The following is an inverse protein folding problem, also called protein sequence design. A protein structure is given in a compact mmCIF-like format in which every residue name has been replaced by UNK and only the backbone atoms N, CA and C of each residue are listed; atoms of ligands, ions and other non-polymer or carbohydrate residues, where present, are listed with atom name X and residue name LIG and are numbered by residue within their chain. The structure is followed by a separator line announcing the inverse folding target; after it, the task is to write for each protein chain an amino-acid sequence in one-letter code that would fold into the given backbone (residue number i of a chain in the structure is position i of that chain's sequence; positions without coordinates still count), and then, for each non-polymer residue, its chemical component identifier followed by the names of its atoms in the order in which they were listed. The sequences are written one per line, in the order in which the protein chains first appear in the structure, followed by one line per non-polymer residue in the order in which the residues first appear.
data_IF_295775092837
#
_entry.id   IF_295775092837
#
_cell.length_a   1.000
_cell.length_b   1.000
_cell.length_c   1.000
_cell.angle_alpha   90.00
_cell.angle_beta   90.00
_cell.angle_gamma   90.00
#
_symmetry.space_group_name_H-M   'P 1'
#
loop_
_entity.id
_entity.type
_entity.pdbx_description
1 polymer ?
#
# COMPACT_ATOMS: atom_id res chain seq x y z
N UNK A 1 -13.06 1.80 -1.37
CA UNK A 1 -12.37 0.61 -1.89
C UNK A 1 -13.31 0.14 -2.44
N UNK A 2 -14.61 -0.27 -2.98
CA UNK A 2 -15.36 -0.85 -3.85
C UNK A 2 -14.67 -0.83 -5.26
N UNK A 3 -14.44 0.39 -5.92
CA UNK A 3 -13.91 0.55 -7.16
C UNK A 3 -12.64 -0.09 -7.35
N UNK A 4 -12.03 -0.23 -6.14
CA UNK A 4 -10.93 -0.77 -6.37
C UNK A 4 -10.81 -2.16 -6.24
N UNK A 5 -11.63 -2.74 -5.41
CA UNK A 5 -12.43 -4.19 -5.70
C UNK A 5 -13.04 -4.69 -7.15
N UNK A 6 -13.27 -3.83 -7.68
CA UNK A 6 -14.26 -3.63 -8.74
C UNK A 6 -12.36 -3.92 -10.25
N UNK A 7 -11.66 -2.81 -9.95
CA UNK A 7 -10.86 -2.86 -10.81
C UNK A 7 -10.01 -4.10 -10.78
N UNK A 8 -9.42 -4.40 -9.74
CA UNK A 8 -8.51 -5.47 -9.24
C UNK A 8 -9.46 -6.85 -9.69
N UNK A 9 -10.24 -7.14 -9.30
CA UNK A 9 -11.37 -8.06 -10.16
C UNK A 9 -11.24 -7.84 -11.93
N UNK A 10 -11.59 -6.86 -12.62
CA UNK A 10 -10.98 -6.71 -13.83
C UNK A 10 -10.22 -7.30 -14.46
N UNK A 11 -8.58 -6.42 -14.07
CA UNK A 11 -7.56 -6.08 -14.24
C UNK A 11 -6.38 -7.40 -13.85
N UNK A 12 -6.63 -7.95 -12.80
CA UNK A 12 -5.97 -9.27 -12.65
C UNK A 12 -7.01 -10.47 -12.28
N UNK A 13 -7.51 -10.79 -13.37
CA UNK A 13 -8.83 -12.30 -13.73
C UNK A 13 -8.27 -13.27 -12.98
N UNK A 14 -6.49 -13.05 -12.27
CA UNK A 14 -6.34 -14.51 -12.04
C UNK A 14 -6.60 -14.33 -10.58
N UNK A 15 -6.75 -13.53 -9.94
CA UNK A 15 -6.64 -13.02 -8.37
C UNK A 15 -8.68 -13.17 -8.21
N UNK A 16 -8.54 -13.88 -7.01
CA UNK A 16 -9.67 -14.16 -6.15
C UNK A 16 -9.81 -12.48 -5.58
N UNK A 17 -11.34 -11.83 -5.33
CA UNK A 17 -10.82 -10.56 -4.52
C UNK A 17 -12.56 -10.14 -3.76
N UNK A 18 -11.75 -10.18 -2.33
CA UNK A 18 -12.58 -10.36 -1.41
C UNK A 18 -12.54 -8.87 -0.56
N UNK A 19 -13.31 -8.66 0.17
CA UNK A 19 -13.24 -7.14 1.00
C UNK A 19 -13.84 -7.65 2.55
N UNK A 20 -12.83 -7.52 3.26
CA UNK A 20 -13.36 -7.25 4.97
C UNK A 20 -14.12 -5.73 5.34
N UNK A 21 -15.12 -6.26 6.34
CA UNK A 21 -15.96 -5.32 6.64
C UNK A 21 -15.53 -5.25 8.02
N UNK A 22 -15.05 -4.12 8.52
CA UNK A 22 -15.08 -4.01 9.82
C UNK A 22 -15.97 -3.67 10.93
N UNK A 23 -16.01 -4.50 12.20
CA UNK A 23 -17.02 -4.64 12.96
C UNK A 23 -17.40 -3.43 14.00
N UNK A 24 -16.06 -2.78 14.07
CA UNK A 24 -15.97 -1.65 14.92
C UNK A 24 -15.62 -0.41 13.64
N UNK A 25 -15.94 0.72 14.37
CA UNK A 25 -15.69 1.67 13.84
C UNK A 25 -14.19 2.48 14.45
N UNK A 26 -12.98 3.03 13.63
CA UNK A 26 -11.77 3.13 13.89
C UNK A 26 -11.06 2.64 14.25
N UNK A 27 -9.48 3.14 14.95
CA UNK A 27 -8.59 2.05 14.94
C UNK A 27 -8.96 1.17 16.44
N UNK A 28 -8.75 2.40 17.74
CA UNK A 28 -9.22 2.01 19.16
C UNK A 28 -8.06 1.41 19.45
N UNK A 29 -6.78 2.10 19.15
CA UNK A 29 -5.79 2.64 20.29
C UNK A 29 -5.31 0.71 20.56
N UNK A 30 -5.10 -0.16 21.72
CA UNK A 30 -4.71 -1.08 22.05
C UNK A 30 -5.30 -2.28 21.20
N UNK A 31 -6.84 -1.97 21.11
CA UNK A 31 -7.57 -2.74 20.59
C UNK A 31 -7.34 -2.99 19.21
N UNK A 32 -6.82 -2.67 18.39
CA UNK A 32 -6.71 -2.76 16.96
C UNK A 32 -7.69 -3.08 16.02
N UNK A 33 -8.83 -2.93 16.43
CA UNK A 33 -10.25 -3.68 15.59
C UNK A 33 -9.89 -3.68 14.28
N UNK A 34 -9.83 -3.04 13.28
CA UNK A 34 -9.33 -3.07 12.02
C UNK A 34 -8.41 -4.11 11.79
N UNK A 35 -6.97 -4.26 12.41
CA UNK A 35 -6.40 -5.38 12.20
C UNK A 35 -6.47 -6.75 12.82
N UNK A 36 -6.99 -6.69 14.18
CA UNK A 36 -8.32 -8.17 14.35
C UNK A 36 -9.01 -8.46 13.19
N UNK A 37 -9.96 -7.89 12.74
CA UNK A 37 -10.86 -7.77 11.75
C UNK A 37 -10.30 -8.40 10.49
N UNK A 38 -9.19 -7.89 9.99
CA UNK A 38 -8.03 -8.72 9.01
C UNK A 38 -7.37 -9.77 9.26
N UNK A 39 -6.90 -10.06 10.41
CA UNK A 39 -6.60 -11.17 10.52
C UNK A 39 -7.56 -12.90 10.88
N UNK A 40 -8.79 -12.09 11.46
CA UNK A 40 -9.63 -13.35 11.23
C UNK A 40 -10.25 -13.54 10.19
N UNK A 41 -10.11 -12.73 9.30
CA UNK A 41 -10.73 -13.09 7.54
C UNK A 41 -9.27 -13.70 7.02
N UNK A 42 -7.99 -13.89 7.19
CA UNK A 42 -6.79 -13.98 6.91
C UNK A 42 -7.13 -15.71 7.17
N UNK A 43 -7.14 -16.05 8.82
CA UNK A 43 -7.54 -17.27 8.98
C UNK A 43 -8.38 -18.16 8.71
N UNK A 44 -9.78 -17.27 8.25
CA UNK A 44 -10.37 -18.29 7.11
C UNK A 44 -10.07 -18.39 6.21
N UNK A 45 -9.13 -18.01 5.49
CA UNK A 45 -8.11 -18.30 4.14
C UNK A 45 -7.14 -19.34 4.57
N UNK A 46 -7.24 -20.54 5.36
CA UNK A 46 -6.36 -21.22 5.25
C UNK A 46 -6.75 -21.98 4.34
N UNK A 47 -6.00 -22.94 3.51
CA UNK A 47 -6.20 -23.90 2.07
C UNK A 47 -6.03 -22.90 1.29
N UNK A 48 -6.13 -21.60 1.00
CA UNK A 48 -5.90 -20.82 -0.17
C UNK A 48 -5.09 -20.23 -0.96
N UNK A 49 -4.71 -19.56 -2.04
CA UNK A 49 -3.67 -19.19 -2.51
C UNK A 49 -2.66 -18.66 -1.86
N UNK A 50 -1.26 -17.41 -1.93
CA UNK A 50 -0.81 -16.01 -1.35
C UNK A 50 -2.23 -15.25 -1.40
N UNK A 51 -1.72 -14.23 -0.60
CA UNK A 51 -2.99 -12.93 -0.04
C UNK A 51 -2.05 -11.74 -0.21
N UNK A 52 -2.86 -10.48 -0.89
CA UNK A 52 -2.23 -9.20 -0.86
C UNK A 52 -3.35 -8.61 -0.40
N UNK A 53 -2.86 -7.79 0.79
CA UNK A 53 -3.56 -6.82 1.59
C UNK A 53 -3.83 -5.36 0.95
N UNK A 54 -4.77 -4.89 0.67
CA UNK A 54 -5.25 -3.58 -0.03
C UNK A 54 -6.16 -2.62 0.93
N UNK A 55 -5.64 -1.69 1.18
CA UNK A 55 -6.35 -0.94 2.05
C UNK A 55 -6.36 0.96 2.12
N UNK A 56 -6.94 1.55 2.21
CA UNK A 56 -7.13 2.85 2.45
C UNK A 56 -6.78 3.31 3.54
N UNK A 57 -6.40 4.56 3.76
CA UNK A 57 -6.57 5.19 5.61
C UNK A 57 -6.52 4.19 6.43
N UNK A 58 -7.45 4.08 7.45
CA UNK A 58 -7.52 3.06 8.40
C UNK A 58 -7.32 1.99 8.13
N UNK A 59 -7.74 1.04 6.82
CA UNK A 59 -7.66 -0.11 5.96
C UNK A 59 -6.04 -0.47 5.67
N UNK A 60 -5.31 0.57 5.23
CA UNK A 60 -3.95 0.85 4.77
C UNK A 60 -3.29 0.68 6.15
N UNK A 61 -3.39 1.04 7.53
CA UNK A 61 -2.92 0.57 8.57
C UNK A 61 -3.10 -0.89 9.14
N UNK A 62 -4.56 -0.99 9.13
CA UNK A 62 -4.99 -2.63 9.54
C UNK A 62 -4.49 -3.61 8.43
N UNK A 63 -4.14 -3.46 7.66
CA UNK A 63 -3.25 -4.17 6.05
C UNK A 63 -1.86 -3.93 6.73
N UNK A 64 -1.00 -3.28 6.96
CA UNK A 64 0.55 -3.02 7.46
C UNK A 64 0.30 -3.47 8.94
N UNK A 65 -0.24 -3.68 9.72
CA UNK A 65 -0.25 -4.56 10.51
C UNK A 65 -0.61 -6.09 10.99
N UNK A 66 -1.70 -6.40 10.00
CA UNK A 66 -1.90 -7.60 9.54
C UNK A 66 -1.26 -8.73 8.62
N UNK A 67 0.22 -7.57 8.57
CA UNK A 67 0.75 -8.24 7.07
C UNK A 67 2.06 -9.54 7.55
N UNK A 68 1.82 -10.16 9.33
CA UNK A 68 2.88 -10.75 9.75
C UNK A 68 2.28 -12.26 9.39
N UNK A 69 0.87 -12.10 9.21
CA UNK A 69 -0.17 -13.13 8.57
C UNK A 69 0.75 -14.26 7.44
N UNK A 70 1.31 -15.87 7.70
CA UNK A 70 2.07 -16.39 7.04
C UNK A 70 1.99 -16.65 5.59
N UNK A 71 0.46 -16.23 4.79
CA UNK A 71 0.01 -16.06 3.57
C UNK A 71 0.04 -14.44 3.23
N UNK A 72 0.51 -13.91 3.73
CA UNK A 72 0.29 -12.38 3.27
C UNK A 72 1.82 -12.41 2.07
N UNK A 73 1.96 -11.88 1.22
CA UNK A 73 2.75 -11.85 0.37
C UNK A 73 3.12 -10.23 -0.22
N UNK A 74 2.09 -9.09 0.40
CA UNK A 74 2.28 -7.93 0.42
C UNK A 74 1.04 -6.99 0.85
N UNK A 75 1.64 -5.84 0.27
CA UNK A 75 0.45 -5.09 1.25
C UNK A 75 0.66 -3.80 0.59
N UNK A 76 -0.44 -3.33 -0.04
CA UNK A 76 -0.97 -1.67 -1.04
C UNK A 76 -1.62 -0.82 0.10
N UNK A 77 -0.92 -0.42 0.70
CA UNK A 77 -1.32 1.07 1.45
C UNK A 77 -1.53 2.25 1.04
N UNK A 78 -2.73 3.04 0.71
CA UNK A 78 -3.01 4.04 0.03
C UNK A 78 -3.56 5.13 0.91
N UNK A 79 -2.93 6.22 1.11
CA UNK A 79 -3.52 7.35 1.64
C UNK A 79 -3.49 6.80 3.09
N UNK A 80 -2.36 5.83 3.66
CA UNK A 80 -2.45 5.08 4.93
C UNK A 80 -2.42 5.64 5.88
N UNK A 81 -3.39 5.49 6.99
CA UNK A 81 -3.70 6.69 8.38
C UNK A 81 -2.52 6.36 9.26
N UNK A 82 -1.36 5.51 8.99
CA UNK A 82 0.06 5.67 9.72
C UNK A 82 -0.05 6.12 11.33
N UNK A 83 1.31 6.09 12.55
CA UNK A 83 1.43 6.59 13.36
C UNK A 83 3.00 6.11 13.61
N UNK A 84 3.47 7.25 14.43
CA UNK A 84 4.98 6.43 14.45
C UNK A 84 4.82 5.47 15.59
N UNK A 85 3.56 5.36 15.73
CA UNK A 85 3.92 4.29 17.23
C UNK A 85 3.25 2.57 16.13
N UNK A 86 3.52 2.63 14.74
CA UNK A 86 3.08 1.54 14.27
C UNK A 86 4.42 0.77 13.71
N UNK A 87 4.15 -0.48 13.98
CA UNK A 87 4.99 -1.90 13.91
C UNK A 87 5.64 -1.39 12.29
N UNK A 88 7.10 -1.70 12.22
CA UNK A 88 7.47 -2.55 11.14
C UNK A 88 7.81 -3.72 10.39
N UNK A 89 8.18 -4.46 12.18
CA UNK A 89 8.02 -6.04 11.45
C UNK A 89 7.25 -6.76 11.16
N UNK A 90 5.62 -6.31 10.90
CA UNK A 90 4.90 -7.61 10.27
C UNK A 90 4.90 -7.48 8.92
N UNK A 91 6.11 -6.60 8.26
CA UNK A 91 5.71 -6.38 6.45
C UNK A 91 7.35 -7.06 6.49
N UNK A 92 8.04 -7.57 7.28
CA UNK A 92 9.21 -8.24 7.51
C UNK A 92 9.57 -9.37 5.82
N UNK A 93 10.25 -9.93 5.08
CA UNK A 93 9.91 -10.41 4.07
C UNK A 93 8.63 -10.34 2.98
N UNK A 94 7.79 -8.96 2.42
CA UNK A 94 7.07 -8.87 2.31
C UNK A 94 7.42 -7.86 0.35
N UNK A 95 6.37 -7.53 -0.06
CA UNK A 95 6.29 -6.76 -1.20
C UNK A 95 5.39 -5.51 -0.53
N UNK A 96 5.81 -4.28 -0.13
CA UNK A 96 5.59 -2.85 0.39
C UNK A 96 5.09 -1.51 -0.55
N UNK A 97 4.11 -1.69 -1.02
CA UNK A 97 3.70 -0.80 -1.90
C UNK A 97 3.11 0.65 -1.07
N UNK A 98 3.35 1.98 -0.89
CA UNK A 98 2.58 2.96 0.00
C UNK A 98 2.44 3.90 -1.11
N UNK A 99 1.62 4.72 -1.17
CA UNK A 99 1.20 5.93 -1.96
C UNK A 99 0.13 6.83 -1.20
N UNK A 100 0.71 8.12 -1.35
CA UNK A 100 -0.30 9.26 -0.40
C UNK A 100 -0.53 10.81 -1.19
N UNK A 101 -1.66 11.19 -1.63
CA UNK A 101 -1.88 12.36 -1.74
C UNK A 101 -0.92 13.34 -1.34
N UNK A 102 -0.29 14.32 -1.97
CA UNK A 102 0.52 15.34 -1.66
C UNK A 102 -0.60 16.18 -0.84
N UNK A 103 -2.06 16.94 -1.24
CA UNK A 103 -2.32 17.36 -0.62
C UNK A 103 -3.38 17.06 0.39
N UNK A 104 -2.58 16.05 0.76
CA UNK A 104 -3.67 15.22 2.07
C UNK A 104 -3.58 16.19 3.68
N UNK A 105 -4.92 16.47 3.76
CA UNK A 105 -4.84 17.60 5.01
C UNK A 105 -5.43 16.57 6.02
N UNK A 106 -5.90 15.34 6.14
CA UNK A 106 -6.61 14.81 7.20
C UNK A 106 -5.59 13.45 7.33
N UNK A 107 -4.89 12.98 6.66
CA UNK A 107 -3.60 12.09 6.89
C UNK A 107 -2.77 12.81 6.47
N UNK A 108 -1.29 13.25 7.42
CA UNK A 108 -0.28 14.14 6.80
C UNK A 108 0.30 12.82 5.78
N UNK A 109 1.10 13.12 4.68
CA UNK A 109 1.51 12.44 3.67
C UNK A 109 3.34 12.09 4.83
N UNK A 110 3.22 12.83 5.73
CA UNK A 110 4.44 12.75 6.21
C UNK A 110 4.67 11.76 7.41
N UNK A 111 3.36 11.18 7.33
CA UNK A 111 3.10 10.24 8.35
C UNK A 111 3.53 8.94 7.60
N UNK A 112 3.38 8.39 5.96
CA UNK A 112 3.89 7.49 5.85
C UNK A 112 5.15 7.75 5.13
N UNK A 113 5.41 8.66 4.80
CA UNK A 113 7.11 8.80 4.84
C UNK A 113 8.12 8.43 6.52
N UNK A 114 7.63 9.19 7.21
CA UNK A 114 8.40 8.26 8.62
C UNK A 114 8.03 7.25 8.84
N UNK A 115 7.21 6.39 8.45
CA UNK A 115 6.68 4.82 8.49
C UNK A 115 7.66 4.33 7.73
N UNK A 116 7.88 4.80 6.39
CA UNK A 116 9.04 4.24 5.45
C UNK A 116 9.81 4.60 5.54
N UNK A 117 10.56 5.19 6.25
CA UNK A 117 11.79 5.52 6.45
C UNK A 117 12.37 4.41 7.54
N UNK A 118 11.46 4.05 8.74
CA UNK A 118 11.27 3.40 9.75
C UNK A 118 11.74 1.93 9.00
N UNK A 119 11.02 1.31 8.21
CA UNK A 119 10.28 0.08 7.71
C UNK A 119 11.43 -0.20 6.60
N UNK A 120 12.42 0.89 5.90
CA UNK A 120 13.80 0.51 5.37
C UNK A 120 14.37 -0.85 5.70
N UNK A 121 14.65 -1.08 4.77
CA UNK A 121 15.33 -3.13 4.66
C UNK A 121 14.90 -3.97 5.85
N UNK A 122 13.66 -3.52 6.32
CA UNK A 122 12.44 -4.63 6.44
C UNK A 122 12.00 -5.59 5.84
N UNK A 123 11.18 -4.72 4.93
CA UNK A 123 10.81 -5.45 4.19
C UNK A 123 11.31 -6.02 2.52
N UNK A 124 11.34 -7.03 1.59
CA UNK A 124 11.75 -7.26 0.60
C UNK A 124 11.74 -6.21 -0.30
N UNK A 125 11.12 -5.73 -0.58
CA UNK A 125 10.51 -4.88 -1.40
C UNK A 125 9.85 -3.99 -0.56
N UNK A 126 10.12 -2.51 -0.88
CA UNK A 126 9.67 -0.96 -0.26
C UNK A 126 9.56 -0.48 -1.52
N UNK A 127 8.39 0.62 -2.20
CA UNK A 127 8.36 1.93 -2.53
C UNK A 127 7.38 2.42 -2.02
N UNK A 128 7.32 3.92 -1.74
CA UNK A 128 6.56 4.73 -1.24
C UNK A 128 6.45 5.97 -2.49
N UNK A 129 5.17 6.35 -2.89
CA UNK A 129 4.95 7.13 -3.40
C UNK A 129 4.17 8.27 -3.26
N UNK A 130 4.34 9.76 -3.69
CA UNK A 130 3.66 11.32 -3.49
C UNK A 130 2.41 11.42 -4.73
N UNK A 131 1.34 11.31 -4.73
CA UNK A 131 0.31 11.58 -5.73
C UNK A 131 0.43 13.18 -5.92
N UNK A 132 1.41 13.72 -6.80
CA UNK A 132 0.97 14.72 -6.93
C UNK A 132 -0.43 15.93 -7.24
N UNK A 133 -0.81 17.29 -6.30
CA UNK A 133 -2.18 17.43 -6.02
C UNK A 133 -3.25 17.08 -5.54
N UNK A 134 -3.28 15.12 -5.47
CA UNK A 134 -4.43 14.38 -4.60
C UNK A 134 -4.62 14.81 -3.28
N UNK A 135 -5.72 14.39 -3.10
CA UNK A 135 -6.05 14.47 -1.48
C UNK A 135 -6.40 13.10 -0.74
N UNK A 136 -6.75 13.22 0.59
CA UNK A 136 -7.36 11.39 1.21
C UNK A 136 -7.89 10.39 0.24
N UNK A 137 -8.80 11.51 -0.65
CA UNK A 137 -9.85 10.81 -0.63
C UNK A 137 -9.30 10.24 -2.40
N UNK A 138 -8.13 10.11 -2.89
CA UNK A 138 -7.35 9.92 -4.01
C UNK A 138 -8.83 10.23 -5.15
N UNK A 139 -9.40 11.05 -5.08
CA UNK A 139 -10.44 11.46 -6.71
C UNK A 139 -9.37 12.19 -7.56
N UNK A 140 -8.38 13.15 -7.14
CA UNK A 140 -8.16 14.05 -8.61
C UNK A 140 -7.65 13.08 -9.33
N UNK A 141 -6.81 11.89 -9.03
CA UNK A 141 -6.10 11.32 -10.14
C UNK A 141 -6.35 9.64 -9.78
N UNK A 142 -7.53 9.60 -9.67
CA UNK A 142 -8.68 7.96 -9.86
C UNK A 142 -7.77 6.98 -10.77
N UNK A 143 -7.03 7.41 -11.59
CA UNK A 143 -6.78 6.23 -12.39
C UNK A 143 -5.24 5.87 -12.04
N UNK A 144 -4.61 6.97 -11.82
CA UNK A 144 -3.37 6.82 -11.24
C UNK A 144 -3.13 5.74 -9.77
N UNK A 145 -3.86 5.88 -9.05
CA UNK A 145 -4.04 4.90 -7.87
C UNK A 145 -4.77 3.31 -8.40
N UNK A 146 -5.61 3.85 -9.15
CA UNK A 146 -6.32 2.17 -10.04
C UNK A 146 -5.00 1.74 -9.95
N UNK A 147 -4.28 2.22 -11.55
CA UNK A 147 -3.02 1.51 -12.30
C UNK A 147 -2.38 1.07 -10.59
N UNK A 148 -1.78 1.92 -10.27
CA UNK A 148 -0.78 1.44 -8.70
C UNK A 148 -1.08 0.34 -7.98
N UNK A 149 -2.24 0.30 -8.02
CA UNK A 149 -2.95 -0.78 -7.15
C UNK A 149 -3.07 -2.18 -7.41
N UNK A 150 -3.47 -2.34 -9.21
CA UNK A 150 -3.14 -3.24 -10.03
C UNK A 150 -1.61 -3.58 -10.30
N UNK A 151 -1.05 -2.44 -10.55
CA UNK A 151 0.28 -3.18 -10.86
C UNK A 151 0.90 -3.60 -9.33
N UNK A 152 0.89 -3.19 -8.15
CA UNK A 152 1.38 -3.41 -6.42
C UNK A 152 0.63 -5.06 -6.59
N UNK A 153 -0.65 -5.21 -6.82
CA UNK A 153 -1.19 -6.12 -6.10
C UNK A 153 -0.14 -7.49 -7.34
N UNK A 154 0.09 -7.17 -8.88
CA UNK A 154 0.31 -8.13 -9.71
C UNK A 154 1.82 -8.36 -9.41
N UNK A 155 2.46 -7.52 -8.48
CA UNK A 155 3.86 -7.36 -8.40
C UNK A 155 3.97 -8.35 -6.67
N UNK A 156 2.98 -8.08 -6.14
CA UNK A 156 3.08 -8.87 -4.91
C UNK A 156 3.14 -10.08 -5.12
N UNK A 157 2.64 -10.96 -6.43
CA UNK A 157 2.30 -12.60 -6.54
C UNK A 157 3.16 -12.62 -7.54
N UNK A 158 4.55 -12.45 -7.52
CA UNK A 158 5.16 -12.74 -8.43
C UNK A 158 5.20 -12.39 -9.71
N UNK A 159 4.14 -11.63 -10.34
CA UNK A 159 3.97 -11.45 -11.99
C UNK A 159 4.64 -9.88 -11.97
N UNK A 160 4.54 -9.45 -13.49
CA UNK A 160 5.17 -8.84 -14.15
C UNK A 160 5.45 -7.44 -13.24
N UNK A 161 6.37 -6.85 -13.22
CA UNK A 161 6.64 -5.33 -12.54
C UNK A 161 6.45 -4.56 -13.17
N UNK A 162 5.44 -3.85 -12.73
CA UNK A 162 5.58 -2.00 -13.96
C UNK A 162 6.40 -1.54 -13.47
N UNK A 163 7.58 -0.77 -14.86
CA UNK A 163 8.26 0.36 -14.56
C UNK A 163 7.96 0.90 -13.39
N UNK A 164 6.50 1.80 -13.02
CA UNK A 164 6.99 2.50 -12.15
C UNK A 164 6.95 2.20 -10.59
N UNK A 165 7.13 1.08 -10.89
CA UNK A 165 7.15 0.51 -9.33
C UNK A 165 8.77 -0.36 -9.25
N UNK A 166 9.29 -0.86 -10.61
CA UNK A 166 10.28 -0.74 -10.37
C UNK A 166 11.63 0.43 -10.20
N UNK A 167 11.34 1.60 -10.68
CA UNK A 167 11.29 2.68 -10.43
C UNK A 167 11.61 3.30 -9.29
N UNK A 168 9.98 2.96 -8.50
CA UNK A 168 10.26 2.94 -7.00
C UNK A 168 10.95 2.22 -6.15
N UNK A 169 10.43 1.07 -6.42
CA UNK A 169 11.62 0.08 -5.38
C UNK A 169 13.26 0.43 -5.91
N UNK A 170 14.07 0.83 -6.84
CA UNK A 170 15.27 1.43 -7.13
C UNK A 170 15.29 2.45 -6.34
N UNK A 171 14.29 3.53 -6.30
CA UNK A 171 14.33 4.57 -5.22
C UNK A 171 14.61 4.45 -4.03
N UNK A 172 13.81 3.71 -3.30
CA UNK A 172 13.64 3.21 -1.90
C UNK A 172 15.04 2.33 -1.31
N UNK A 173 16.00 1.42 -2.37
CA UNK A 173 16.88 0.96 -2.22
C UNK A 173 18.15 2.03 -2.02
N UNK A 174 17.60 3.46 -2.53
CA UNK A 174 18.77 4.88 -2.32
C UNK A 174 18.21 5.50 -1.45
N UNK A 175 17.25 5.33 -0.41
CA UNK A 175 16.70 6.39 0.42
C UNK A 175 15.97 7.12 0.28
N UNK A 176 15.24 7.09 -0.97
CA UNK A 176 14.44 8.04 -1.86
C UNK A 176 13.15 7.45 -1.84
N UNK A 177 12.14 8.31 -0.22
CA UNK A 177 11.09 7.34 -0.55
C UNK A 177 9.63 8.54 -0.70
N UNK A 178 10.28 9.82 -1.11
CA UNK A 178 9.06 10.92 -1.54
C UNK A 178 9.11 10.43 -3.20
N UNK A 179 8.96 9.41 -3.36
CA UNK A 179 8.56 9.64 -5.37
C UNK A 179 7.67 10.02 -5.66
N UNK A 180 7.56 11.06 -6.56
CA UNK A 180 6.02 11.39 -7.27
C UNK A 180 5.67 10.31 -8.15
N UNK A 181 4.40 10.05 -7.66
CA UNK A 181 3.69 8.93 -8.83
C UNK A 181 3.65 9.49 -10.26
N UNK A 182 3.82 9.24 -11.51
CA UNK A 182 3.46 9.56 -12.71
C UNK A 182 2.87 9.17 -13.14
N UNK A 183 1.84 9.73 -14.34
CA UNK A 183 0.78 9.05 -15.16
C UNK A 183 1.24 7.96 -15.66
N UNK A 184 0.54 6.78 -16.04
CA UNK A 184 0.54 5.64 -15.99
C UNK A 184 0.63 5.64 -17.59
N UNK A 185 2.00 4.70 -17.81
CA UNK A 185 2.56 5.16 -19.34
C UNK A 185 3.60 6.23 -19.54
N UNK A 186 4.08 6.66 -18.82
CA UNK A 186 4.84 8.10 -18.83
C UNK A 186 6.08 7.72 -17.85
N UNK A 187 7.09 7.52 -18.70
CA UNK A 187 8.42 7.53 -17.52
C UNK A 187 8.93 8.39 -16.69
N UNK A 188 9.45 7.84 -15.65
CA UNK A 188 9.45 8.78 -14.18
C UNK A 188 10.88 9.04 -14.44
N UNK A 189 11.03 10.39 -15.05
CA UNK A 189 12.66 10.74 -15.34
C UNK A 189 13.09 11.90 -13.81
N UNK A 190 14.16 11.63 -13.47
CA UNK A 190 14.65 11.99 -12.05
C UNK A 190 14.70 12.95 -12.06
N UNK A 191 13.79 13.61 -10.99
CA UNK A 191 14.00 15.35 -10.73
C UNK A 191 15.40 15.45 -9.88
N UNK A 192 16.57 16.08 -10.86
CA UNK A 192 17.38 16.76 -10.06
C UNK A 192 17.22 17.84 -9.10
N UNK A 193 17.96 17.60 -7.89
CA UNK A 193 17.32 18.69 -7.20
C UNK A 193 18.33 20.11 -7.02
N UNK A 194 17.95 20.96 -7.45
CA UNK A 194 18.80 22.53 -7.42
C UNK A 194 19.90 22.41 -6.12
N UNK A 195 20.84 22.63 -7.03
CA UNK A 195 22.26 23.25 -5.85
C UNK A 195 22.23 23.76 -5.02
#
# INVERSE_FOLDING_TARGET
MRAFARVLAERCPEVAVGTVRYRRRGWNDAQRDAAVDVERVLAELAGHGPVVLVGHSMGGRAAVAAAGAPRVRGVVALAPWLTDGDAVTPVRGRTVVLAHGARDRWVRPELSLRWAERAAGVPDRLARFVVPGDVHMMWVHRSWWHHLAVAAVSACLDGPVDPVLTAGFAAAAEGRLDVPLTRPGHPVTPVERPH
#
